data_IF_731449055297
#
_entry.id   IF_731449055297
#
_cell.length_a   1.000
_cell.length_b   1.000
_cell.length_c   1.000
_cell.angle_alpha   90.00
_cell.angle_beta   90.00
_cell.angle_gamma   90.00
#
_symmetry.space_group_name_H-M   'P 1'
#
loop_
_entity.id
_entity.type
_entity.pdbx_description
1 polymer ?
#
# COMPACT_ATOMS: atom_id res chain seq x y z
N UNK A 1 -6.99 0.32 17.23
CA UNK A 1 -8.12 0.82 16.01
C UNK A 1 -7.76 0.43 14.63
N UNK A 2 -8.85 -0.61 13.78
CA UNK A 2 -8.48 -0.59 12.65
C UNK A 2 -9.34 0.41 11.76
N UNK A 3 -9.12 1.10 10.94
CA UNK A 3 -10.43 1.44 9.78
C UNK A 3 -9.91 0.63 8.22
N UNK A 4 -11.03 0.10 7.80
CA UNK A 4 -10.80 -0.11 6.49
C UNK A 4 -11.44 0.65 5.61
N UNK A 5 -10.81 0.80 4.26
CA UNK A 5 -11.56 1.17 3.32
C UNK A 5 -10.94 0.74 1.81
N UNK A 6 -12.52 -0.09 1.24
CA UNK A 6 -12.33 -0.75 -0.46
C UNK A 6 -12.00 0.89 -1.50
N UNK A 7 -10.72 0.79 -2.36
CA UNK A 7 -10.59 1.50 -3.25
C UNK A 7 -10.73 0.92 -4.58
N UNK A 8 -10.68 1.64 -5.86
CA UNK A 8 -10.60 1.16 -6.71
C UNK A 8 -9.84 2.25 -7.48
N UNK A 9 -8.60 1.83 -7.67
CA UNK A 9 -8.13 2.34 -9.12
C UNK A 9 -7.46 2.38 -9.93
N UNK A 10 -7.98 2.29 -11.56
CA UNK A 10 -7.64 1.82 -12.18
C UNK A 10 -8.42 0.78 -12.14
N UNK A 11 -7.91 -0.42 -12.70
CA UNK A 11 -8.29 -1.91 -12.82
C UNK A 11 -8.10 -2.30 -11.42
N UNK A 12 -7.36 -2.00 -10.56
CA UNK A 12 -6.67 -2.90 -9.41
C UNK A 12 -7.63 -2.03 -8.43
N UNK A 13 -7.96 -3.18 -7.08
CA UNK A 13 -8.48 -2.82 -6.25
C UNK A 13 -7.57 -2.91 -5.27
N UNK A 14 -7.74 -1.46 -3.93
CA UNK A 14 -6.92 -0.73 -3.17
C UNK A 14 -7.45 -1.15 -1.50
N UNK A 15 -6.69 -2.06 -0.74
CA UNK A 15 -7.58 -1.72 0.57
C UNK A 15 -6.57 -0.70 1.37
N UNK A 16 -7.04 0.32 1.76
CA UNK A 16 -6.86 1.18 2.51
C UNK A 16 -7.35 1.03 4.43
N UNK A 17 -5.94 0.68 5.25
CA UNK A 17 -6.62 0.62 6.66
C UNK A 17 -5.55 1.83 7.33
N UNK A 18 -6.16 1.86 8.67
CA UNK A 18 -5.08 2.20 9.21
C UNK A 18 -5.58 2.17 10.68
N UNK A 19 -4.04 1.04 11.10
CA UNK A 19 -3.98 1.04 12.19
C UNK A 19 -3.28 1.89 13.71
N UNK A 20 -3.70 2.19 14.70
CA UNK A 20 -3.41 3.01 15.86
C UNK A 20 -3.24 2.28 16.99
N UNK A 21 -1.68 2.37 17.00
CA UNK A 21 -1.15 1.51 18.15
C UNK A 21 -1.20 2.80 19.26
N UNK A 22 -1.63 2.10 20.52
CA UNK A 22 -1.69 2.91 21.54
C UNK A 22 -0.15 2.09 22.70
N UNK A 23 1.04 2.99 23.11
CA UNK A 23 1.96 2.71 23.89
C UNK A 23 2.23 3.97 24.55
N UNK A 24 3.39 4.19 25.14
CA UNK A 24 4.16 5.62 25.73
C UNK A 24 3.77 6.64 24.57
N UNK A 25 3.73 6.58 23.14
CA UNK A 25 3.09 7.07 22.10
C UNK A 25 2.41 6.61 21.35
N UNK A 26 1.14 7.45 20.57
CA UNK A 26 0.44 6.51 19.58
C UNK A 26 1.05 6.82 18.72
N UNK A 27 0.99 5.72 17.77
CA UNK A 27 1.31 5.91 16.48
C UNK A 27 0.30 5.30 15.68
N UNK A 28 0.16 6.13 14.34
CA UNK A 28 -0.72 5.85 13.48
C UNK A 28 -0.10 5.37 11.93
N UNK A 29 -0.61 4.22 11.72
CA UNK A 29 0.02 3.42 10.32
C UNK A 29 -1.15 3.15 9.38
N UNK A 30 -1.06 4.39 8.38
CA UNK A 30 -2.06 3.88 7.24
C UNK A 30 -1.45 2.62 6.45
N UNK A 31 -2.13 1.34 5.53
CA UNK A 31 -1.56 0.64 4.74
C UNK A 31 -2.35 0.41 3.61
N UNK A 32 -1.58 0.42 2.44
CA UNK A 32 -2.01 0.07 1.01
C UNK A 32 -2.12 -1.18 1.01
N UNK A 33 -3.25 -2.09 0.94
CA UNK A 33 -2.81 -3.28 0.10
C UNK A 33 -3.39 -2.82 -1.44
N UNK A 34 -2.56 -3.42 -2.00
CA UNK A 34 -3.12 -3.59 -3.41
C UNK A 34 -2.10 -4.46 -4.35
N UNK A 35 -2.14 -5.06 -5.48
CA UNK A 35 -1.54 -5.90 -6.26
C UNK A 35 0.04 -5.29 -6.76
N UNK A 36 0.04 -3.82 -7.41
CA UNK A 36 0.53 -3.21 -7.91
C UNK A 36 1.33 -3.71 -9.23
N UNK A 37 0.11 -3.42 -10.23
CA UNK A 37 0.63 -4.25 -11.31
C UNK A 37 0.27 -3.32 -12.54
N UNK A 38 1.75 -2.28 -12.73
CA UNK A 38 2.50 -2.25 -11.81
C UNK A 38 2.00 -1.00 -10.90
N UNK A 39 3.00 -0.70 -9.43
CA UNK A 39 2.66 0.22 -8.86
C UNK A 39 2.52 2.00 -9.63
N UNK A 40 1.99 2.71 -9.67
CA UNK A 40 1.96 3.86 -10.49
C UNK A 40 1.60 5.75 -9.43
N UNK A 41 1.86 6.27 -10.01
CA UNK A 41 2.10 7.53 -8.91
C UNK A 41 0.33 7.48 -8.39
N UNK A 42 -0.77 7.24 -9.10
CA UNK A 42 -1.95 6.94 -8.46
C UNK A 42 -1.97 6.71 -6.83
N UNK A 43 -1.38 5.19 -6.78
CA UNK A 43 -1.03 4.45 -5.55
C UNK A 43 -0.32 5.38 -4.94
N UNK A 44 1.13 6.53 -5.04
CA UNK A 44 2.00 7.33 -4.82
C UNK A 44 1.44 7.98 -3.83
N UNK A 45 0.31 8.97 -4.67
CA UNK A 45 -0.73 9.89 -4.16
C UNK A 45 -2.05 9.69 -3.11
N UNK A 46 -2.34 8.75 -3.50
CA UNK A 46 -3.16 8.42 -2.59
C UNK A 46 -2.54 8.08 -1.07
N UNK A 47 -1.10 7.64 -1.19
CA UNK A 47 -0.64 7.54 0.43
C UNK A 47 -0.25 8.75 0.85
N UNK A 48 0.69 9.54 0.08
CA UNK A 48 0.41 11.25 0.30
C UNK A 48 -0.60 12.02 1.03
N UNK A 49 -2.09 11.87 -0.06
CA UNK A 49 -2.97 12.48 0.91
C UNK A 49 -3.72 11.71 2.02
N UNK A 50 -3.46 10.53 1.91
CA UNK A 50 -3.76 9.54 3.17
C UNK A 50 -2.88 10.21 4.62
N UNK A 51 -1.56 9.94 4.47
CA UNK A 51 -0.62 10.91 4.89
C UNK A 51 -1.14 11.91 5.80
N UNK A 52 -1.33 13.39 4.79
CA UNK A 52 -1.97 14.39 5.88
C UNK A 52 -2.84 14.53 6.14
N UNK A 53 -4.10 13.89 5.09
CA UNK A 53 -5.81 14.25 5.25
C UNK A 53 -6.20 13.24 6.76
N UNK A 54 -5.19 12.31 7.67
CA UNK A 54 -5.61 11.27 8.48
C UNK A 54 -4.58 11.80 9.49
N UNK A 55 -2.97 12.58 9.27
CA UNK A 55 -2.27 12.86 10.56
C UNK A 55 -1.59 11.58 10.51
N UNK A 56 -1.34 11.01 9.48
CA UNK A 56 -0.84 9.27 10.04
C UNK A 56 1.07 9.48 10.01
N UNK A 57 1.71 8.70 10.52
CA UNK A 57 2.88 8.71 10.92
C UNK A 57 3.82 8.12 10.24
N UNK A 58 3.30 6.39 9.40
CA UNK A 58 4.03 6.22 8.03
C UNK A 58 2.63 5.71 7.30
N UNK A 59 3.13 4.79 6.27
CA UNK A 59 2.12 4.49 5.30
C UNK A 59 3.34 3.22 5.09
N UNK A 60 2.35 2.14 5.10
CA UNK A 60 3.39 1.10 4.33
C UNK A 60 2.55 0.55 3.13
N UNK A 61 3.31 0.00 2.25
CA UNK A 61 2.39 -0.67 1.16
C UNK A 61 2.53 -2.43 1.42
N UNK A 62 1.11 -2.52 0.98
CA UNK A 62 1.60 -4.37 0.78
C UNK A 62 1.01 -4.58 -0.28
N UNK A 63 2.50 -5.30 -0.76
CA UNK A 63 1.97 -6.04 -2.12
C UNK A 63 0.84 -7.18 -1.88
N UNK A 64 -0.13 -7.37 -2.45
CA UNK A 64 -1.02 -8.58 -2.52
C UNK A 64 -0.32 -9.84 -3.25
N UNK A 65 -1.08 -10.94 -3.01
CA UNK A 65 -0.41 -12.27 -3.57
C UNK A 65 -1.10 -12.23 -5.22
N UNK A 66 -1.80 -12.91 -5.42
CA UNK A 66 -2.32 -13.20 -6.78
C UNK A 66 -3.65 -12.64 -6.72
N UNK A 67 -4.08 -11.72 -7.16
CA UNK A 67 -5.62 -11.09 -7.66
C UNK A 67 -6.58 -11.94 -8.09
N UNK A 68 -7.67 -12.13 -7.08
CA UNK A 68 -8.40 -13.23 -7.15
C UNK A 68 -9.23 -12.90 -8.83
N UNK A 69 -8.97 -11.33 -9.68
CA UNK A 69 -9.17 -11.96 -11.03
C UNK A 69 -8.68 -12.47 -11.81
N UNK A 70 -7.87 -12.84 -11.79
CA UNK A 70 -6.59 -13.67 -12.66
C UNK A 70 -6.98 -14.81 -13.20
N UNK A 71 -6.67 -15.33 -14.17
CA UNK A 71 -6.90 -16.62 -14.38
C UNK A 71 -5.70 -17.27 -14.10
N UNK A 72 -4.52 -16.95 -14.20
CA UNK A 72 -3.12 -17.65 -13.80
C UNK A 72 -2.93 -16.87 -12.75
N UNK A 73 -2.49 -17.92 -11.45
CA UNK A 73 -1.06 -17.10 -10.78
C UNK A 73 0.12 -17.10 -10.97
N UNK A 74 0.41 -15.78 -10.54
CA UNK A 74 1.92 -15.42 -10.60
C UNK A 74 3.24 -16.01 -10.32
N UNK A 75 4.23 -16.20 -11.07
CA UNK A 75 5.21 -17.07 -10.67
C UNK A 75 5.94 -15.90 -9.88
N UNK A 76 7.09 -16.96 -8.79
CA UNK A 76 7.81 -15.94 -8.09
C UNK A 76 8.70 -14.77 -8.64
N UNK A 77 8.81 -15.20 -9.67
CA UNK A 77 9.72 -13.90 -10.30
C UNK A 77 8.95 -12.96 -10.64
N UNK A 78 7.64 -12.50 -11.35
CA UNK A 78 6.69 -12.24 -11.32
C UNK A 78 6.76 -10.93 -10.11
N UNK A 79 5.84 -12.18 -9.08
CA UNK A 79 5.80 -11.05 -7.69
C UNK A 79 7.21 -10.87 -7.22
N UNK A 80 8.23 -10.69 -7.37
CA UNK A 80 9.84 -10.42 -7.10
C UNK A 80 9.56 -8.97 -7.79
N UNK A 81 9.58 -9.08 -9.11
CA UNK A 81 9.83 -7.57 -9.69
C UNK A 81 8.59 -6.68 -9.19
N UNK A 82 7.07 -7.34 -9.04
CA UNK A 82 6.27 -6.48 -8.38
C UNK A 82 6.84 -5.93 -7.44
N UNK A 83 7.53 -6.17 -6.87
CA UNK A 83 7.97 -5.91 -4.53
C UNK A 83 8.93 -5.27 -5.42
N UNK A 84 9.68 -5.42 -6.00
CA UNK A 84 10.73 -4.89 -6.23
C UNK A 84 10.49 -3.05 -6.89
N UNK A 85 9.28 -2.88 -8.00
CA UNK A 85 8.76 -2.28 -8.66
C UNK A 85 8.70 -0.78 -7.36
N UNK A 86 7.56 -1.80 -6.27
CA UNK A 86 7.31 -0.94 -5.22
C UNK A 86 8.29 -0.42 -4.36
N UNK A 87 9.25 -1.00 -4.36
CA UNK A 87 10.53 -0.72 -3.25
C UNK A 87 11.18 0.45 -3.83
N UNK A 88 11.53 0.54 -5.22
CA UNK A 88 12.08 1.38 -6.25
C UNK A 88 10.97 3.20 -6.05
N UNK A 89 10.09 2.60 -6.14
CA UNK A 89 8.56 3.61 -6.08
C UNK A 89 8.37 4.41 -5.04
N UNK A 90 8.79 3.65 -3.72
CA UNK A 90 8.59 4.71 -2.36
C UNK A 90 10.03 5.19 -2.00
N UNK A 91 11.07 4.73 -2.88
CA UNK A 91 12.48 4.76 -1.40
C UNK A 91 12.73 5.94 -1.46
N UNK A 92 12.46 7.27 -1.79
CA UNK A 92 12.19 8.69 -2.09
C UNK A 92 11.60 9.61 -0.93
N UNK A 93 10.72 8.25 -0.67
CA UNK A 93 9.52 9.00 0.45
C UNK A 93 10.43 8.09 2.14
N UNK A 94 10.65 9.39 3.35
CA UNK A 94 10.74 8.18 4.18
C UNK A 94 10.15 7.91 5.58
N UNK A 95 8.59 8.62 4.92
CA UNK A 95 7.13 8.18 5.38
C UNK A 95 6.37 6.72 4.78
N UNK A 96 7.29 6.17 3.82
CA UNK A 96 6.94 5.03 3.20
C UNK A 96 7.58 4.28 3.32
N UNK A 97 6.72 3.26 3.81
CA UNK A 97 7.84 1.55 3.70
C UNK A 97 6.76 0.53 3.18
N UNK A 98 7.65 -0.61 2.87
CA UNK A 98 7.12 -1.85 2.13
C UNK A 98 6.85 -2.93 3.17
#
# INVERSE_FOLDING_TARGET
MIRKLNLNIGNSQSVFSIVEKERVQTMKIGIIGCTFEPIHIGHLLLGEFAYEDFGLDEIWFLPNGNPPHKETLDTEEEMHHRIEMVRLAIKSNPNFSL
#
